data_IF_585088105657
#
_entry.id   IF_585088105657
#
_cell.length_a   1.000
_cell.length_b   1.000
_cell.length_c   1.000
_cell.angle_alpha   90.00
_cell.angle_beta   90.00
_cell.angle_gamma   90.00
#
_symmetry.space_group_name_H-M   'P 1'
#
loop_
_entity.id
_entity.type
_entity.pdbx_description
1 polymer ?
#
# COMPACT_ATOMS: atom_id res chain seq x y z
N UNK A 1 14.01 20.92 -19.32
CA UNK A 1 12.17 20.03 -19.08
C UNK A 1 12.35 20.38 -17.28
N UNK A 2 11.35 21.10 -17.30
CA UNK A 2 10.95 21.07 -15.74
C UNK A 2 10.70 19.95 -15.09
N UNK A 3 11.44 18.98 -13.75
CA UNK A 3 10.93 17.98 -13.07
C UNK A 3 9.93 18.39 -12.28
N UNK A 4 8.43 18.06 -13.12
CA UNK A 4 7.29 18.32 -11.92
C UNK A 4 7.72 16.82 -11.44
N UNK A 5 7.42 17.18 -10.02
CA UNK A 5 7.82 15.87 -8.65
C UNK A 5 6.84 14.60 -10.00
N UNK A 6 8.20 13.43 -9.41
CA UNK A 6 7.51 12.19 -9.87
C UNK A 6 6.38 11.21 -9.25
N UNK A 7 4.87 11.96 -9.28
CA UNK A 7 3.79 11.62 -8.54
C UNK A 7 3.61 10.27 -9.64
N UNK A 8 3.86 9.90 -10.87
CA UNK A 8 4.00 8.88 -11.72
C UNK A 8 4.42 7.71 -10.82
N UNK A 9 5.62 8.11 -10.09
CA UNK A 9 6.08 6.70 -9.20
C UNK A 9 5.73 6.60 -8.50
N UNK A 10 4.78 7.34 -7.49
CA UNK A 10 3.66 7.22 -6.48
C UNK A 10 2.99 6.40 -6.76
N UNK A 11 2.35 7.05 -7.90
CA UNK A 11 0.86 5.93 -8.47
C UNK A 11 1.50 4.82 -9.13
N UNK A 12 2.12 4.54 -9.45
CA UNK A 12 3.05 3.33 -10.09
C UNK A 12 3.42 2.46 -8.49
N UNK A 13 3.88 2.72 -7.00
CA UNK A 13 4.13 2.62 -6.07
C UNK A 13 3.01 2.05 -5.16
N UNK A 14 1.81 3.09 -5.38
CA UNK A 14 0.28 2.49 -5.00
C UNK A 14 -0.01 1.27 -5.76
N UNK A 15 -0.39 1.36 -7.00
CA UNK A 15 -0.47 -0.02 -7.55
C UNK A 15 -0.17 -1.32 -7.33
N UNK A 16 1.47 -0.92 -6.56
CA UNK A 16 2.04 -2.10 -6.55
C UNK A 16 2.12 -2.97 -5.28
N UNK A 17 1.80 -1.99 -4.37
CA UNK A 17 1.69 -2.41 -2.94
C UNK A 17 0.19 -2.96 -2.97
N UNK A 18 -0.75 -2.12 -3.89
CA UNK A 18 -2.39 -2.61 -3.93
C UNK A 18 -2.27 -4.39 -4.54
N UNK A 19 -1.50 -4.50 -5.31
CA UNK A 19 -1.43 -5.75 -6.04
C UNK A 19 -0.80 -6.79 -4.61
N UNK A 20 0.67 -6.51 -4.03
CA UNK A 20 1.10 -7.26 -2.79
C UNK A 20 0.45 -7.71 -1.89
N UNK A 21 -0.55 -6.06 -1.32
CA UNK A 21 -1.28 -6.27 -0.30
C UNK A 21 -2.42 -7.69 -0.82
N UNK A 22 -2.80 -7.67 -2.28
CA UNK A 22 -4.16 -8.43 -2.28
C UNK A 22 -3.40 -10.04 -2.46
N UNK A 23 -2.13 -9.89 -2.88
CA UNK A 23 -1.56 -11.55 -3.51
C UNK A 23 -1.56 -12.22 -2.18
N UNK A 24 -1.30 -11.45 -1.15
CA UNK A 24 -0.32 -11.91 0.32
C UNK A 24 -1.94 -12.43 0.73
N UNK A 25 -3.18 -11.56 0.84
CA UNK A 25 -4.40 -12.28 1.09
C UNK A 25 -4.78 -13.48 0.35
N UNK A 26 -5.01 -13.02 -1.22
CA UNK A 26 -5.79 -14.49 -1.62
C UNK A 26 -4.40 -16.12 -0.86
N UNK A 27 -3.73 -15.44 -0.45
CA UNK A 27 -2.22 -16.69 -0.53
C UNK A 27 -2.54 -17.23 0.90
N UNK A 28 -3.01 -16.26 2.35
CA UNK A 28 -3.38 -16.87 3.08
C UNK A 28 -4.53 -17.13 3.11
N UNK A 29 -5.75 -17.24 2.29
CA UNK A 29 -6.95 -17.18 2.48
C UNK A 29 -7.15 -18.97 2.03
N UNK A 30 -6.42 -19.03 0.48
CA UNK A 30 -5.92 -20.38 0.42
C UNK A 30 -5.16 -21.20 1.44
N UNK A 31 -4.54 -20.78 2.21
CA UNK A 31 -3.57 -21.34 3.21
C UNK A 31 -4.32 -21.82 4.22
N UNK A 32 -5.17 -21.34 4.59
CA UNK A 32 -6.28 -21.31 5.75
C UNK A 32 -7.36 -22.10 5.36
N UNK A 33 -8.46 -21.99 4.14
CA UNK A 33 -8.74 -22.87 3.32
C UNK A 33 -8.20 -24.76 2.93
N UNK A 34 -6.62 -24.43 2.80
CA UNK A 34 -6.34 -25.43 2.77
C UNK A 34 -5.95 -26.19 4.35
N UNK A 35 -5.58 -25.51 5.24
CA UNK A 35 -5.44 -25.97 6.59
C UNK A 35 -6.74 -26.32 7.31
N UNK A 36 -7.79 -25.83 7.19
CA UNK A 36 -9.27 -25.83 7.80
C UNK A 36 -9.69 -27.12 8.48
N UNK A 37 -9.04 -28.25 7.63
CA UNK A 37 -9.49 -29.92 7.67
C UNK A 37 -8.54 -29.98 8.87
N UNK A 38 -7.40 -29.67 8.89
CA UNK A 38 -6.06 -30.39 9.61
C UNK A 38 -5.71 -29.27 10.61
N UNK A 39 -6.25 -28.27 11.02
CA UNK A 39 -5.79 -27.24 12.07
C UNK A 39 -6.68 -26.96 12.87
N UNK A 40 -8.09 -27.91 12.99
CA UNK A 40 -8.82 -28.75 14.35
C UNK A 40 -7.65 -29.39 15.08
N UNK A 41 -7.55 -30.56 14.01
CA UNK A 41 -6.44 -31.23 14.41
C UNK A 41 -5.19 -31.44 14.54
N UNK A 42 -4.33 -30.52 14.67
CA UNK A 42 -3.45 -29.59 14.83
C UNK A 42 -2.96 -29.23 16.68
N UNK A 43 -3.16 -30.22 17.57
CA UNK A 43 -2.74 -29.77 18.42
C UNK A 43 -1.34 -29.86 19.19
N UNK A 44 -0.55 -29.97 17.80
CA UNK A 44 1.05 -30.18 18.27
C UNK A 44 1.51 -28.57 17.80
N UNK A 45 2.72 -28.99 17.67
CA UNK A 45 3.80 -27.55 17.41
C UNK A 45 3.28 -26.89 16.19
N UNK A 46 2.87 -27.56 14.89
CA UNK A 46 2.15 -27.49 13.41
C UNK A 46 0.85 -26.20 13.67
N UNK A 47 0.49 -26.98 14.77
CA UNK A 47 -1.02 -26.05 15.08
C UNK A 47 -0.58 -24.43 15.51
N UNK A 48 0.51 -24.64 16.84
CA UNK A 48 0.83 -23.19 17.14
C UNK A 48 1.87 -22.44 15.87
N UNK A 49 2.54 -23.19 15.28
CA UNK A 49 3.21 -22.45 14.32
C UNK A 49 2.29 -21.63 13.03
N UNK A 50 1.18 -22.66 13.35
CA UNK A 50 -0.02 -22.28 11.92
C UNK A 50 -0.59 -21.01 12.44
N UNK A 51 -1.00 -20.98 13.38
CA UNK A 51 -1.48 -19.52 13.90
C UNK A 51 -0.44 -18.66 14.07
N UNK A 52 0.63 -18.80 14.72
CA UNK A 52 1.21 -17.40 14.76
C UNK A 52 1.99 -17.02 13.20
N UNK A 53 2.20 -17.60 12.60
CA UNK A 53 1.98 -17.37 10.78
C UNK A 53 0.62 -16.52 10.11
N UNK A 54 0.04 -16.86 10.74
CA UNK A 54 -1.31 -16.08 10.67
C UNK A 54 -1.52 -15.02 10.78
N UNK A 55 -1.07 -14.90 12.31
CA UNK A 55 -1.61 -13.68 12.69
C UNK A 55 -0.32 -12.68 12.22
N UNK A 56 0.93 -12.59 12.01
CA UNK A 56 1.70 -12.06 11.20
C UNK A 56 1.81 -11.91 10.36
N UNK A 57 0.93 -12.41 8.78
CA UNK A 57 0.29 -12.04 7.45
C UNK A 57 -1.05 -11.20 8.07
N UNK A 58 -1.44 -10.81 9.02
CA UNK A 58 -2.54 -10.22 9.18
C UNK A 58 -2.18 -8.98 9.59
N UNK A 59 -1.36 -8.81 10.89
CA UNK A 59 -0.38 -7.49 10.71
C UNK A 59 0.03 -7.04 9.92
N UNK A 60 0.54 -7.66 9.22
CA UNK A 60 0.90 -6.74 7.67
C UNK A 60 0.16 -6.71 6.47
N UNK A 61 -1.35 -7.07 6.98
CA UNK A 61 -2.04 -6.56 5.56
C UNK A 61 -2.59 -5.63 6.08
N UNK A 62 -3.16 -5.42 7.75
CA UNK A 62 -3.17 -4.14 8.09
C UNK A 62 -2.62 -3.32 8.13
N UNK A 63 -1.43 -2.96 8.48
CA UNK A 63 -0.07 -2.26 7.84
C UNK A 63 -0.10 -1.63 6.35
N UNK A 64 -0.07 -2.33 5.62
CA UNK A 64 -0.41 -2.36 4.43
C UNK A 64 -1.76 -1.50 4.22
N UNK A 65 -2.90 -1.96 4.17
CA UNK A 65 -4.08 -1.02 4.20
C UNK A 65 -3.62 0.44 4.69
N UNK A 66 -3.10 0.70 5.73
CA UNK A 66 -2.96 2.19 6.42
C UNK A 66 -1.79 3.02 5.65
N UNK A 67 -0.48 2.38 5.16
CA UNK A 67 -0.06 3.26 4.47
C UNK A 67 -0.29 3.02 2.83
N UNK A 68 -1.53 2.46 1.96
CA UNK A 68 -2.23 2.78 1.43
C UNK A 68 -3.17 3.88 1.46
N UNK A 69 -3.88 3.63 2.32
CA UNK A 69 -4.74 5.10 2.78
C UNK A 69 -3.71 6.53 2.72
N UNK A 70 -2.58 5.89 3.79
CA UNK A 70 -1.56 7.22 3.51
C UNK A 70 -1.20 7.84 2.40
N UNK A 71 -0.90 7.20 1.46
CA UNK A 71 -0.38 7.26 0.03
C UNK A 71 -1.46 7.82 -1.08
N UNK A 72 -2.38 7.69 -0.42
CA UNK A 72 -3.61 7.69 -1.62
C UNK A 72 -4.09 9.41 -1.04
N UNK A 73 -3.95 9.62 0.38
CA UNK A 73 -4.23 11.25 0.64
C UNK A 73 -2.98 12.03 0.86
N UNK A 74 -1.66 11.07 0.52
CA UNK A 74 -0.19 12.08 0.64
C UNK A 74 -0.06 12.82 -0.75
N UNK A 75 -0.22 11.79 -2.13
CA UNK A 75 -0.18 11.40 -3.20
C UNK A 75 -1.22 12.82 -3.72
N UNK A 76 -2.44 12.84 -3.24
CA UNK A 76 -3.58 13.88 -3.90
C UNK A 76 -3.10 15.52 -2.96
N UNK A 77 -2.96 15.36 -1.97
CA UNK A 77 -1.90 16.63 -1.28
C UNK A 77 -0.80 16.97 -1.90
N UNK A 78 -0.19 16.40 -2.04
CA UNK A 78 1.62 16.74 -2.81
C UNK A 78 0.87 17.08 -4.13
N UNK A 79 -0.09 16.61 -4.87
CA UNK A 79 -0.59 16.94 -6.02
C UNK A 79 -1.15 18.69 -6.10
N UNK A 80 -1.93 18.83 -5.36
CA UNK A 80 -2.47 20.00 -5.57
C UNK A 80 -1.54 21.32 -4.82
N UNK A 81 -0.43 20.66 -3.93
CA UNK A 81 0.51 22.05 -3.77
C UNK A 81 1.22 22.31 -4.44
N UNK A 82 1.86 20.87 -5.31
CA UNK A 82 2.92 20.92 -6.17
C UNK A 82 1.69 22.12 -7.75
N UNK A 83 0.54 21.80 -7.84
CA UNK A 83 -0.11 22.48 -9.09
C UNK A 83 -0.14 23.98 -8.48
N UNK A 84 -0.23 24.49 -7.47
CA UNK A 84 -0.05 25.62 -6.75
C UNK A 84 0.84 26.14 -6.45
N UNK A 85 2.03 25.41 -6.70
CA UNK A 85 3.80 26.46 -6.52
C UNK A 85 3.78 26.66 -7.71
N UNK A 86 3.53 25.69 -8.63
CA UNK A 86 3.57 25.80 -10.35
C UNK A 86 2.48 26.99 -10.80
N UNK A 87 1.43 27.19 -10.25
CA UNK A 87 0.27 28.70 -10.79
C UNK A 87 1.26 29.84 -10.15
N UNK A 88 1.61 29.84 -8.63
CA UNK A 88 2.19 30.89 -8.46
C UNK A 88 4.01 31.01 -9.20
N UNK A 89 4.49 30.72 -9.47
CA UNK A 89 4.99 30.21 -10.40
C UNK A 89 5.19 30.88 -11.42
N UNK A 90 3.99 30.35 -12.34
CA UNK A 90 3.92 30.99 -13.70
C UNK A 90 3.01 32.58 -13.63
N UNK A 91 2.71 32.62 -12.34
CA UNK A 91 2.04 34.26 -12.39
C UNK A 91 3.40 35.09 -12.19
N UNK A 92 4.48 34.84 -11.26
CA UNK A 92 5.85 35.26 -11.17
C UNK A 92 6.42 35.38 -12.59
N UNK A 93 6.44 34.72 -13.11
CA UNK A 93 6.88 34.56 -14.97
C UNK A 93 6.46 35.36 -15.58
N UNK A 94 5.27 35.51 -15.80
CA UNK A 94 4.44 36.62 -15.99
C UNK A 94 3.82 37.84 -15.97
N UNK A 95 4.18 38.12 -14.93
CA UNK A 95 4.50 39.58 -14.33
C UNK A 95 6.12 40.35 -14.32
N UNK A 96 6.73 39.43 -14.71
CA UNK A 96 8.08 39.62 -15.30
C UNK A 96 8.61 39.81 -16.63
N UNK A 97 7.99 39.65 -17.22
CA UNK A 97 8.28 40.70 -19.23
C UNK A 97 6.90 41.71 -18.67
#
# INVERSE_FOLDING_TARGET
MRKLAMFGALDGLSASMNGCVNGVQQSIDSWGNASGMTQADWTDQAGGQFAEISRACQQVMVAGQELMQAMNQGVQSCNSENMAAVQRSCGRLGSGM
#
